data_IF_349396678531
#
_entry.id   IF_349396678531
#
_cell.length_a   1.000
_cell.length_b   1.000
_cell.length_c   1.000
_cell.angle_alpha   90.00
_cell.angle_beta   90.00
_cell.angle_gamma   90.00
#
_symmetry.space_group_name_H-M   'P 1'
#
loop_
_entity.id
_entity.type
_entity.pdbx_description
1 polymer ?
#
# COMPACT_ATOMS: atom_id res chain seq x y z
N UNK A 1 -11.63 -37.18 29.27
CA UNK A 1 -10.21 -36.47 28.73
C UNK A 1 -10.28 -35.87 27.60
N UNK A 2 -11.35 -35.46 27.19
CA UNK A 2 -11.52 -34.93 25.84
C UNK A 2 -11.88 -33.66 25.07
N UNK A 3 -12.61 -33.04 26.34
CA UNK A 3 -12.99 -31.50 26.06
C UNK A 3 -11.14 -30.30 26.06
N UNK A 4 -10.16 -30.69 26.72
CA UNK A 4 -9.70 -30.22 27.13
C UNK A 4 -8.43 -29.71 25.51
N UNK A 5 -8.31 -30.71 24.55
CA UNK A 5 -8.12 -30.70 23.72
C UNK A 5 -8.46 -30.03 22.27
N UNK A 6 -10.26 -30.06 22.80
CA UNK A 6 -10.54 -29.73 21.78
C UNK A 6 -10.60 -27.99 21.27
N UNK A 7 -10.50 -27.55 22.85
CA UNK A 7 -10.56 -25.98 23.19
C UNK A 7 -9.12 -25.75 22.92
N UNK A 8 -8.09 -25.97 22.66
CA UNK A 8 -6.77 -25.21 22.15
C UNK A 8 -6.92 -25.69 20.78
N UNK A 9 -7.53 -26.50 20.24
CA UNK A 9 -7.50 -26.38 18.73
C UNK A 9 -7.82 -25.30 18.41
N UNK A 10 -9.44 -25.10 18.97
CA UNK A 10 -10.29 -24.04 18.44
C UNK A 10 -9.43 -22.67 18.44
N UNK A 11 -8.76 -22.63 19.93
CA UNK A 11 -8.37 -20.87 20.05
C UNK A 11 -7.10 -20.83 19.08
N UNK A 12 -6.45 -21.80 18.61
CA UNK A 12 -5.15 -22.13 17.84
C UNK A 12 -5.73 -21.57 16.47
N UNK A 13 -6.75 -22.27 15.79
CA UNK A 13 -7.23 -21.95 14.18
C UNK A 13 -8.39 -20.63 14.93
N UNK A 14 -8.81 -20.03 15.76
CA UNK A 14 -9.16 -18.50 15.49
C UNK A 14 -8.05 -17.70 15.50
N UNK A 15 -6.97 -17.74 16.51
CA UNK A 15 -5.85 -16.88 15.97
C UNK A 15 -4.90 -16.78 14.94
N UNK A 16 -4.73 -17.88 14.78
CA UNK A 16 -4.55 -18.22 13.07
C UNK A 16 -5.57 -17.04 11.89
N UNK A 17 -7.07 -17.10 11.96
CA UNK A 17 -7.39 -16.15 11.06
C UNK A 17 -7.41 -14.57 11.44
N UNK A 18 -7.36 -14.45 12.77
CA UNK A 18 -7.03 -13.06 13.17
C UNK A 18 -6.04 -12.45 12.41
N UNK A 19 -4.65 -13.26 12.22
CA UNK A 19 -3.63 -13.26 12.17
C UNK A 19 -3.77 -12.51 10.18
N UNK A 20 -4.37 -14.06 9.92
CA UNK A 20 -4.68 -13.63 8.33
C UNK A 20 -5.23 -12.58 7.76
N UNK A 21 -6.25 -12.07 8.57
CA UNK A 21 -7.55 -10.96 8.67
C UNK A 21 -6.52 -9.85 8.28
N UNK A 22 -5.49 -9.78 10.11
CA UNK A 22 -4.85 -8.45 9.82
C UNK A 22 -3.58 -7.75 8.63
N UNK A 23 -2.97 -9.68 8.48
CA UNK A 23 -2.18 -9.44 7.25
C UNK A 23 -2.98 -9.28 5.43
N UNK A 24 -4.02 -9.42 5.84
CA UNK A 24 -5.01 -9.07 4.44
C UNK A 24 -4.87 -7.91 4.51
N UNK A 25 -5.45 -6.89 5.65
CA UNK A 25 -6.07 -5.45 5.61
C UNK A 25 -4.65 -4.98 5.35
N UNK A 26 -3.79 -4.77 5.70
CA UNK A 26 -2.31 -3.95 5.74
C UNK A 26 -1.80 -4.55 4.65
N UNK A 27 -1.84 -5.81 3.45
CA UNK A 27 -1.67 -5.44 2.14
C UNK A 27 -2.30 -4.80 1.50
N UNK A 28 -3.95 -4.61 1.60
CA UNK A 28 -4.92 -4.15 0.68
C UNK A 28 -4.19 -2.83 1.29
N UNK A 29 -4.14 -1.64 2.30
CA UNK A 29 -3.42 -0.24 3.01
C UNK A 29 -2.31 -0.34 1.56
N UNK A 30 -1.18 -0.92 1.94
CA UNK A 30 -0.22 -0.95 1.80
C UNK A 30 -0.36 -0.91 -0.71
N UNK A 31 -0.83 -1.61 -0.58
CA UNK A 31 -1.16 -1.80 -2.23
C UNK A 31 -1.99 -0.22 -2.74
N UNK A 32 -3.22 0.22 -1.60
CA UNK A 32 -3.93 1.01 -1.90
C UNK A 32 -2.60 2.84 -1.59
N UNK A 33 -1.98 2.65 -0.63
CA UNK A 33 -0.74 3.55 -1.02
C UNK A 33 0.07 3.65 -2.29
N UNK A 34 0.83 2.50 -2.54
CA UNK A 34 1.76 2.24 -3.83
C UNK A 34 0.62 2.96 -4.88
N UNK A 35 -0.62 2.68 -5.07
CA UNK A 35 -1.35 2.98 -6.25
C UNK A 35 -1.40 4.36 -6.21
N UNK A 36 -1.48 4.58 -4.99
CA UNK A 36 -1.77 6.72 -4.74
C UNK A 36 -0.80 7.07 -5.21
N UNK A 37 0.36 6.72 -4.79
CA UNK A 37 1.69 7.54 -5.00
C UNK A 37 2.14 7.51 -6.24
N UNK A 38 2.13 5.97 -7.50
CA UNK A 38 1.87 6.01 -8.63
C UNK A 38 1.12 7.22 -9.43
N UNK A 39 -0.04 7.64 -8.92
CA UNK A 39 -1.12 8.52 -9.68
C UNK A 39 0.06 9.88 -8.96
N UNK A 40 0.31 9.98 -7.86
CA UNK A 40 1.10 11.43 -8.42
C UNK A 40 2.61 11.92 -8.95
N UNK A 41 2.76 10.39 -9.15
CA UNK A 41 4.20 10.36 -9.62
C UNK A 41 3.65 10.67 -11.41
N UNK A 42 2.47 10.00 -11.97
CA UNK A 42 2.16 10.57 -13.25
C UNK A 42 1.28 11.65 -13.02
N UNK A 43 1.25 12.42 -12.20
CA UNK A 43 0.29 13.51 -12.15
C UNK A 43 1.86 15.19 -12.52
N UNK A 44 2.65 14.32 -11.81
CA UNK A 44 4.19 15.05 -11.79
C UNK A 44 4.68 15.36 -12.73
N UNK A 45 4.75 13.93 -13.64
CA UNK A 45 5.30 13.39 -15.08
C UNK A 45 4.49 14.82 -16.38
N UNK A 46 2.97 14.41 -16.02
CA UNK A 46 2.20 15.75 -16.42
C UNK A 46 2.53 16.47 -16.75
N UNK A 47 2.75 17.14 -15.57
CA UNK A 47 2.93 18.70 -15.14
C UNK A 47 4.17 19.03 -15.26
N UNK A 48 5.35 18.37 -15.63
CA UNK A 48 6.22 18.87 -15.68
C UNK A 48 6.57 18.65 -17.35
N UNK A 49 5.81 17.79 -17.99
CA UNK A 49 6.02 17.36 -19.34
C UNK A 49 5.32 18.97 -19.93
N UNK A 50 4.04 19.41 -19.14
CA UNK A 50 3.54 20.59 -20.03
C UNK A 50 4.20 21.69 -19.37
N UNK A 51 4.79 21.93 -18.65
CA UNK A 51 6.34 22.53 -18.21
C UNK A 51 7.22 23.40 -19.43
N UNK A 52 7.81 22.43 -19.82
CA UNK A 52 8.77 21.80 -21.43
C UNK A 52 8.16 22.82 -22.33
N UNK A 53 6.44 22.54 -22.51
CA UNK A 53 5.94 23.32 -23.83
C UNK A 53 6.66 24.87 -23.49
N UNK A 54 6.77 25.52 -24.46
CA UNK A 54 7.02 26.72 -24.33
C UNK A 54 5.80 27.52 -24.49
N UNK A 55 4.91 28.32 -23.46
CA UNK A 55 4.04 29.07 -23.95
C UNK A 55 3.79 30.53 -24.41
N UNK A 56 4.59 30.37 -25.71
CA UNK A 56 5.01 31.37 -26.66
C UNK A 56 4.17 31.46 -27.93
N UNK A 57 3.12 30.16 -27.65
CA UNK A 57 2.10 29.94 -28.25
C UNK A 57 1.39 31.65 -28.64
N UNK A 58 1.01 32.02 -30.06
CA UNK A 58 0.38 33.22 -30.51
C UNK A 58 -1.51 32.78 -29.26
N UNK A 59 -1.65 31.65 -28.79
CA UNK A 59 -2.98 31.58 -28.09
C UNK A 59 -2.44 31.65 -26.62
N UNK A 60 -2.91 32.64 -25.82
CA UNK A 60 -2.79 32.87 -24.51
C UNK A 60 -3.29 32.11 -23.66
N UNK A 61 -3.12 30.47 -22.74
CA UNK A 61 -4.05 29.98 -22.37
C UNK A 61 -4.83 31.41 -21.23
N UNK A 62 -5.95 30.53 -20.86
CA UNK A 62 -6.99 31.13 -19.30
C UNK A 62 -6.53 30.79 -18.28
N UNK A 63 -6.66 31.07 -17.06
CA UNK A 63 -6.51 30.83 -16.00
C UNK A 63 -7.53 29.47 -15.49
N UNK A 64 -8.84 29.28 -15.98
CA UNK A 64 -9.84 28.60 -16.14
C UNK A 64 -9.15 27.42 -16.58
N UNK A 65 -8.56 27.58 -18.05
CA UNK A 65 -8.13 26.54 -18.57
C UNK A 65 -6.96 25.84 -17.92
N UNK A 66 -6.27 26.18 -17.35
CA UNK A 66 -4.84 26.04 -16.43
C UNK A 66 -6.01 24.78 -15.37
N UNK A 67 -6.77 25.63 -14.53
CA UNK A 67 -6.95 25.23 -13.63
C UNK A 67 -8.33 23.41 -14.05
N UNK A 68 -8.78 23.76 -15.19
CA UNK A 68 -9.79 22.22 -15.65
C UNK A 68 -8.37 21.07 -15.96
N UNK A 69 -7.84 21.47 -17.00
CA UNK A 69 -6.48 20.77 -16.95
C UNK A 69 -5.66 20.39 -15.98
N UNK A 70 -5.17 20.88 -14.70
CA UNK A 70 -4.49 19.93 -13.92
C UNK A 70 -5.94 19.16 -12.85
N UNK A 71 -6.87 19.28 -13.11
CA UNK A 71 -8.48 18.34 -12.91
C UNK A 71 -8.27 17.53 -13.38
N UNK A 72 -8.15 17.58 -14.84
CA UNK A 72 -8.06 16.45 -16.07
C UNK A 72 -6.82 15.32 -15.93
N UNK A 73 -5.77 16.21 -15.44
CA UNK A 73 -4.38 15.44 -15.21
C UNK A 73 -4.44 14.33 -14.17
N UNK A 74 -4.73 15.30 -13.23
CA UNK A 74 -5.47 14.77 -11.53
C UNK A 74 -5.84 13.28 -11.88
N UNK A 75 -7.04 13.32 -12.86
CA UNK A 75 -8.17 12.17 -12.80
C UNK A 75 -7.21 11.64 -13.98
N UNK A 76 -6.80 11.76 -15.23
CA UNK A 76 -6.05 10.34 -15.93
C UNK A 76 -4.93 9.93 -14.97
N UNK A 77 -4.36 10.53 -14.23
CA UNK A 77 -3.07 9.75 -13.79
C UNK A 77 -4.03 8.70 -12.31
N UNK A 78 -5.12 9.34 -11.54
CA UNK A 78 -5.68 8.59 -10.55
C UNK A 78 -5.83 6.80 -11.86
N UNK A 79 -6.92 6.91 -13.05
CA UNK A 79 -6.80 6.15 -14.00
C UNK A 79 -5.92 5.57 -14.46
N UNK A 80 -4.74 5.93 -15.18
CA UNK A 80 -3.30 4.75 -15.45
C UNK A 80 -3.02 4.73 -14.01
N UNK A 81 -2.99 4.80 -12.85
CA UNK A 81 -2.54 4.50 -11.93
C UNK A 81 -2.96 3.11 -11.22
N UNK A 82 -4.68 2.81 -11.61
CA UNK A 82 -5.42 2.05 -11.01
C UNK A 82 -5.13 0.93 -12.45
N UNK A 83 -5.44 1.17 -13.90
CA UNK A 83 -5.28 0.28 -14.40
C UNK A 83 -3.96 -0.21 -15.01
N UNK A 84 -3.16 0.19 -14.73
CA UNK A 84 -1.12 0.02 -15.17
C UNK A 84 -0.84 -1.32 -14.32
N UNK A 85 -0.35 -1.83 -14.92
CA UNK A 85 -0.08 -3.43 -14.38
C UNK A 85 1.39 -3.46 -14.72
N UNK A 86 2.04 -3.87 -13.67
CA UNK A 86 3.73 -4.14 -13.82
C UNK A 86 4.36 -2.40 -13.56
N UNK A 87 3.20 -1.68 -13.01
CA UNK A 87 4.14 0.18 -12.90
C UNK A 87 4.79 0.02 -11.59
N UNK A 88 4.92 1.18 -11.39
CA UNK A 88 5.78 1.30 -10.36
C UNK A 88 5.29 1.14 -8.62
N UNK A 89 4.01 1.48 -8.68
CA UNK A 89 2.85 0.71 -8.07
C UNK A 89 3.33 -0.66 -7.33
N UNK A 90 3.41 -1.87 -8.61
CA UNK A 90 3.32 -3.05 -8.57
C UNK A 90 4.97 -3.39 -7.82
N UNK A 91 5.91 -2.90 -8.67
CA UNK A 91 7.32 -2.83 -8.37
C UNK A 91 7.56 -2.67 -6.46
N UNK A 92 7.12 -1.55 -6.42
CA UNK A 92 7.13 -0.79 -4.64
C UNK A 92 6.34 -1.42 -3.72
N UNK A 93 5.08 -2.37 -4.30
CA UNK A 93 4.07 -2.67 -3.63
C UNK A 93 5.34 -4.45 -3.36
N UNK A 94 5.97 -5.02 -4.04
CA UNK A 94 6.29 -6.32 -3.85
C UNK A 94 8.26 -5.98 -3.06
N UNK A 95 8.43 -4.80 -2.96
CA UNK A 95 9.77 -4.63 -2.62
C UNK A 95 8.81 -4.04 -1.08
N UNK A 96 7.79 -3.15 -0.43
CA UNK A 96 7.52 -3.36 0.59
C UNK A 96 7.10 -4.71 1.15
N UNK A 97 6.48 -5.21 0.67
CA UNK A 97 5.21 -6.35 1.33
C UNK A 97 6.87 -7.59 1.98
N UNK A 98 7.74 -7.45 1.27
CA UNK A 98 8.51 -8.45 1.54
C UNK A 98 9.36 -8.04 2.95
N UNK A 99 9.78 -6.31 2.92
CA UNK A 99 10.11 -5.98 3.98
C UNK A 99 9.31 -5.71 5.56
N UNK A 100 8.00 -5.68 5.27
CA UNK A 100 6.48 -5.43 6.25
C UNK A 100 6.68 -6.81 6.75
N UNK A 101 6.67 -8.07 5.94
CA UNK A 101 6.21 -9.54 6.67
C UNK A 101 7.63 -9.38 7.28
N UNK A 102 8.50 -9.59 7.06
CA UNK A 102 9.91 -9.22 8.10
C UNK A 102 9.97 -8.63 9.19
N UNK A 103 9.64 -7.57 9.52
CA UNK A 103 9.55 -6.86 10.50
C UNK A 103 7.98 -7.30 11.50
N UNK A 104 6.90 -7.60 11.17
CA UNK A 104 5.64 -7.96 11.85
C UNK A 104 6.34 -9.17 12.12
N UNK A 105 6.94 -10.46 11.76
CA UNK A 105 7.42 -11.58 12.59
C UNK A 105 8.37 -10.99 13.14
N UNK A 106 9.42 -10.16 13.40
CA UNK A 106 10.42 -9.98 14.34
C UNK A 106 9.47 -8.97 15.71
N UNK A 107 8.22 -8.68 15.32
CA UNK A 107 7.34 -8.18 16.50
C UNK A 107 6.86 -8.93 17.40
N UNK A 108 6.78 -10.35 16.34
CA UNK A 108 5.40 -11.60 17.39
C UNK A 108 6.52 -12.14 18.02
N UNK A 109 8.16 -12.29 17.58
CA UNK A 109 8.76 -13.35 18.26
C UNK A 109 9.00 -12.31 19.75
N UNK A 110 9.36 -10.90 18.83
CA UNK A 110 9.74 -9.69 20.43
C UNK A 110 8.35 -10.13 21.35
N UNK A 111 7.44 -9.66 21.35
CA UNK A 111 6.65 -10.16 22.17
C UNK A 111 6.06 -11.33 22.59
N UNK A 112 6.69 -12.70 22.06
CA UNK A 112 6.41 -13.37 22.71
C UNK A 112 7.49 -14.33 23.65
N UNK A 113 8.75 -13.54 23.57
CA UNK A 113 9.47 -13.60 24.12
C UNK A 113 9.65 -12.66 25.43
N UNK A 114 8.98 -12.11 25.60
CA UNK A 114 8.74 -10.84 26.69
C UNK A 114 7.75 -11.44 27.54
N UNK A 115 7.27 -12.85 27.42
CA UNK A 115 5.97 -14.01 28.32
C UNK A 115 6.29 -15.17 28.78
N UNK A 116 7.42 -15.54 28.65
CA UNK A 116 7.71 -16.31 30.02
C UNK A 116 9.15 -16.74 30.86
N UNK A 117 9.16 -15.92 31.74
CA UNK A 117 10.57 -16.10 32.85
C UNK A 117 9.80 -17.41 33.79
N UNK A 118 10.06 -18.55 33.21
CA UNK A 118 9.88 -20.04 34.55
C UNK A 118 8.64 -20.58 34.12
N UNK A 119 8.76 -21.39 33.53
CA UNK A 119 8.86 -22.59 34.22
C UNK A 119 9.50 -24.05 33.55
N UNK A 120 10.29 -24.50 33.95
CA UNK A 120 11.12 -25.69 33.74
C UNK A 120 12.28 -25.53 32.73
N UNK A 121 13.16 -25.53 33.10
CA UNK A 121 13.64 -26.78 34.09
C UNK A 121 15.20 -25.93 35.49
#
# INVERSE_FOLDING_TARGET
>A
MNNINSQYITNNKEKLQIKNFMNMDREKQLKQACEDFEALFYDMVMKTARKTVSNDGIIKRSFGEEVFTEMLDSKFSEEIAKSTKGGLKDILFNQLKATINQSYNQDLKNKAGKNYPGIMA
#
